data_IF_420733959458
#
_entry.id   IF_420733959458
#
_cell.length_a   1.000
_cell.length_b   1.000
_cell.length_c   1.000
_cell.angle_alpha   90.00
_cell.angle_beta   90.00
_cell.angle_gamma   90.00
#
_symmetry.space_group_name_H-M   'P 1'
#
loop_
_entity.id
_entity.type
_entity.pdbx_description
1 polymer ?
#
# COMPACT_ATOMS: atom_id res chain seq x y z
N UNK A 1 4.07 -32.06 87.34
CA UNK A 1 3.12 -32.60 86.46
C UNK A 1 2.88 -31.04 86.05
N UNK A 2 3.33 -30.26 84.99
CA UNK A 2 3.19 -29.03 84.74
C UNK A 2 3.88 -28.85 83.12
N UNK A 3 3.96 -29.52 81.79
CA UNK A 3 4.49 -29.25 80.85
C UNK A 3 3.87 -28.78 79.59
N UNK A 4 2.73 -28.63 80.01
CA UNK A 4 1.87 -27.99 78.55
C UNK A 4 1.60 -27.10 78.27
N UNK A 5 1.56 -25.74 78.40
CA UNK A 5 1.58 -24.64 77.95
C UNK A 5 2.32 -24.51 76.92
N UNK A 6 3.61 -24.54 76.85
CA UNK A 6 4.65 -24.17 76.11
C UNK A 6 4.52 -24.80 74.59
N UNK A 7 3.94 -26.14 74.58
CA UNK A 7 3.83 -27.14 72.65
C UNK A 7 2.65 -26.11 72.27
N UNK A 8 1.60 -25.71 72.95
CA UNK A 8 0.58 -24.49 71.92
C UNK A 8 1.08 -23.30 71.62
N UNK A 9 2.05 -22.52 72.28
CA UNK A 9 2.42 -21.43 72.24
C UNK A 9 3.96 -21.41 70.98
N UNK A 10 4.27 -22.72 70.84
CA UNK A 10 5.24 -22.89 69.88
C UNK A 10 4.37 -23.01 68.50
N UNK A 11 3.81 -24.59 68.61
CA UNK A 11 2.89 -24.70 67.15
C UNK A 11 2.08 -23.54 66.88
N UNK A 12 1.52 -22.52 67.64
CA UNK A 12 0.74 -21.23 67.19
C UNK A 12 2.23 -20.58 66.49
N UNK A 13 3.51 -20.24 66.92
CA UNK A 13 3.92 -19.78 66.20
C UNK A 13 4.67 -19.98 64.73
N UNK A 14 4.72 -21.24 65.16
CA UNK A 14 5.46 -22.16 64.05
C UNK A 14 4.04 -21.68 62.74
N UNK A 15 2.89 -22.15 63.01
CA UNK A 15 2.00 -21.89 62.01
C UNK A 15 2.03 -20.19 61.41
N UNK A 16 2.11 -19.25 62.32
CA UNK A 16 2.14 -18.36 62.31
C UNK A 16 3.07 -17.74 61.24
N UNK A 17 4.33 -18.36 61.49
CA UNK A 17 5.38 -18.35 60.74
C UNK A 17 5.29 -18.87 59.12
N UNK A 18 5.09 -19.61 58.92
CA UNK A 18 4.76 -20.39 57.77
C UNK A 18 3.42 -19.97 57.10
N UNK A 19 2.47 -19.48 57.22
CA UNK A 19 0.92 -18.73 56.62
C UNK A 19 1.76 -17.09 56.29
N UNK A 20 3.02 -16.46 57.35
CA UNK A 20 3.57 -15.69 56.43
C UNK A 20 4.98 -15.89 55.54
N UNK A 21 5.45 -17.31 55.47
CA UNK A 21 5.85 -17.30 54.30
C UNK A 21 5.48 -17.56 53.02
N UNK A 22 4.40 -18.06 53.29
CA UNK A 22 3.38 -18.41 52.43
C UNK A 22 2.84 -17.38 51.72
N UNK A 23 2.50 -16.09 52.70
CA UNK A 23 1.75 -15.18 51.62
C UNK A 23 2.80 -14.05 51.34
N UNK A 24 3.97 -14.39 51.41
CA UNK A 24 4.97 -13.32 50.82
C UNK A 24 5.13 -14.39 49.51
N UNK A 25 5.36 -15.49 49.49
CA UNK A 25 5.51 -16.26 47.83
C UNK A 25 4.65 -16.18 47.04
N UNK A 26 3.44 -16.19 47.78
CA UNK A 26 1.70 -15.67 46.86
C UNK A 26 2.05 -14.10 46.34
N UNK A 27 2.39 -13.22 47.16
CA UNK A 27 2.63 -11.82 46.47
C UNK A 27 3.65 -11.88 45.82
N UNK A 28 4.92 -12.59 45.88
CA UNK A 28 6.23 -12.55 44.60
C UNK A 28 5.35 -13.11 43.32
N UNK A 29 4.67 -14.12 43.57
CA UNK A 29 4.01 -15.10 42.31
C UNK A 29 2.99 -14.09 41.48
N UNK A 30 2.21 -13.21 42.74
CA UNK A 30 1.65 -12.69 41.85
C UNK A 30 2.26 -11.05 40.92
N UNK A 31 3.20 -10.55 41.47
CA UNK A 31 3.90 -9.29 41.39
C UNK A 31 4.76 -10.47 40.00
N UNK A 32 5.64 -11.12 39.94
CA UNK A 32 6.06 -11.66 38.99
C UNK A 32 4.98 -11.93 37.77
N UNK A 33 3.47 -12.69 37.77
CA UNK A 33 2.79 -11.92 36.83
C UNK A 33 2.10 -10.92 36.17
N UNK A 34 2.12 -9.95 37.23
CA UNK A 34 1.94 -9.05 36.87
C UNK A 34 2.78 -8.09 36.14
N UNK A 35 3.83 -8.78 36.21
CA UNK A 35 5.12 -7.79 35.07
C UNK A 35 5.14 -8.56 33.83
N UNK A 36 4.86 -10.02 34.48
CA UNK A 36 5.04 -10.81 32.61
C UNK A 36 4.05 -10.34 32.08
N UNK A 37 3.03 -9.68 32.71
CA UNK A 37 1.44 -9.33 31.95
C UNK A 37 1.92 -8.34 30.82
N UNK A 38 2.58 -7.30 31.72
CA UNK A 38 2.75 -5.98 31.07
C UNK A 38 4.10 -6.04 29.93
N UNK A 39 4.98 -6.63 29.93
CA UNK A 39 6.07 -7.01 28.91
C UNK A 39 4.98 -8.03 27.84
N UNK A 40 4.49 -8.67 27.79
CA UNK A 40 3.87 -10.04 27.09
C UNK A 40 3.12 -9.47 25.95
N UNK A 41 2.00 -8.60 27.00
CA UNK A 41 1.10 -8.19 26.47
C UNK A 41 1.67 -6.74 25.26
N UNK A 42 2.06 -6.17 25.49
CA UNK A 42 2.82 -5.18 24.42
C UNK A 42 3.89 -5.69 23.21
N UNK A 43 4.51 -6.94 23.50
CA UNK A 43 5.19 -7.84 22.69
C UNK A 43 4.34 -8.76 21.67
N UNK A 44 3.13 -9.18 22.23
CA UNK A 44 1.92 -9.83 21.50
C UNK A 44 1.41 -8.88 20.13
N UNK A 45 0.85 -7.65 20.57
CA UNK A 45 0.63 -6.57 19.99
C UNK A 45 1.55 -6.14 19.04
N UNK A 46 2.46 -6.11 19.39
CA UNK A 46 3.67 -5.48 18.14
C UNK A 46 4.00 -6.79 17.23
N UNK A 47 4.29 -8.01 17.87
CA UNK A 47 4.25 -9.11 16.81
C UNK A 47 2.97 -8.67 15.70
N UNK A 48 2.10 -8.95 16.59
CA UNK A 48 0.82 -8.70 15.40
C UNK A 48 0.71 -7.77 14.73
N UNK A 49 1.64 -6.62 14.60
CA UNK A 49 1.49 -5.83 13.62
C UNK A 49 2.69 -5.73 12.87
N UNK A 50 3.39 -7.00 13.18
CA UNK A 50 4.43 -7.19 11.89
C UNK A 50 3.52 -8.09 11.10
N UNK A 51 2.65 -8.99 12.13
CA UNK A 51 1.83 -9.51 11.06
C UNK A 51 1.04 -9.06 9.93
N UNK A 52 0.87 -8.02 10.02
CA UNK A 52 -0.25 -7.47 9.65
C UNK A 52 0.40 -6.33 8.50
N UNK A 53 1.81 -7.03 8.08
CA UNK A 53 2.25 -6.42 6.17
C UNK A 53 1.24 -6.62 5.24
N UNK A 54 1.02 -5.63 4.71
CA UNK A 54 0.05 -6.01 3.78
C UNK A 54 0.73 -7.37 2.80
N UNK A 55 -0.18 -8.42 2.62
CA UNK A 55 0.80 -9.55 1.73
C UNK A 55 1.22 -8.81 0.94
N UNK A 56 2.66 -9.10 0.52
CA UNK A 56 2.65 -8.94 -1.35
C UNK A 56 1.63 -9.37 -2.19
N UNK A 57 1.21 -8.20 -2.83
CA UNK A 57 0.12 -9.29 -4.12
C UNK A 57 0.44 -10.29 -4.60
N UNK A 58 -0.50 -11.22 -4.12
CA UNK A 58 -0.41 -12.84 -4.88
C UNK A 58 0.00 -12.42 -6.60
N UNK A 59 0.62 -13.12 -7.06
CA UNK A 59 0.56 -12.96 -8.42
C UNK A 59 -0.13 -13.76 -9.12
N UNK A 60 -1.77 -13.70 -9.33
CA UNK A 60 -2.04 -14.62 -9.76
C UNK A 60 -1.80 -14.80 -11.59
N UNK A 61 -1.11 -15.70 -11.40
CA UNK A 61 -1.31 -16.25 -12.78
C UNK A 61 -2.61 -16.86 -13.49
N UNK A 62 -3.43 -15.89 -13.84
CA UNK A 62 -4.45 -16.30 -14.54
C UNK A 62 -3.96 -16.60 -16.05
N UNK A 63 -4.33 -17.63 -16.52
CA UNK A 63 -4.28 -18.67 -18.11
C UNK A 63 -4.58 -17.60 -19.12
N UNK A 64 -3.72 -17.32 -20.02
CA UNK A 64 -3.41 -16.47 -20.91
C UNK A 64 -5.31 -16.82 -22.04
N UNK A 65 -5.90 -15.73 -21.90
CA UNK A 65 -7.31 -15.58 -22.61
C UNK A 65 -6.79 -14.55 -23.87
N UNK A 66 -6.96 -15.11 -25.11
CA UNK A 66 -6.21 -14.17 -26.12
C UNK A 66 -6.99 -13.05 -26.44
N UNK A 67 -6.58 -12.08 -25.89
CA UNK A 67 -6.49 -10.33 -25.72
C UNK A 67 -7.08 -10.38 -27.48
N UNK A 68 -8.16 -9.65 -27.76
CA UNK A 68 -8.17 -8.82 -29.24
C UNK A 68 -8.05 -7.18 -28.96
N UNK A 69 -7.23 -6.93 -29.64
CA UNK A 69 -6.99 -5.49 -29.51
C UNK A 69 -7.81 -4.42 -30.87
N UNK A 70 -7.95 -3.63 -30.52
CA UNK A 70 -8.22 -2.95 -31.56
C UNK A 70 -7.25 -2.26 -32.21
N UNK A 71 -7.16 -2.22 -33.76
CA UNK A 71 -6.28 -1.20 -34.69
C UNK A 71 -6.13 -0.41 -33.71
N UNK A 72 -4.45 -0.17 -33.91
CA UNK A 72 -4.40 1.63 -33.29
C UNK A 72 -4.49 2.88 -34.66
N UNK A 73 -4.72 3.37 -34.19
CA UNK A 73 -5.44 4.81 -35.09
C UNK A 73 -4.72 5.90 -34.25
N UNK A 74 -3.20 6.32 -34.94
CA UNK A 74 -2.67 7.81 -34.62
C UNK A 74 -2.88 8.58 -34.59
N UNK A 75 -4.07 8.94 -35.75
CA UNK A 75 -4.90 10.11 -35.51
C UNK A 75 -6.21 10.79 -34.76
N UNK A 76 -6.64 9.69 -34.15
CA UNK A 76 -8.19 9.60 -33.96
C UNK A 76 -7.73 10.56 -32.31
N UNK A 77 -8.57 11.62 -32.59
CA UNK A 77 -9.09 12.54 -31.53
C UNK A 77 -10.44 11.87 -30.29
N UNK A 78 -9.78 11.17 -29.80
CA UNK A 78 -10.49 10.40 -28.89
C UNK A 78 -11.72 11.49 -27.70
N UNK A 79 -10.88 12.82 -28.00
CA UNK A 79 -12.28 13.86 -27.12
C UNK A 79 -13.56 13.83 -28.32
N UNK A 80 -13.34 13.74 -29.21
CA UNK A 80 -14.70 14.08 -30.58
C UNK A 80 -15.40 12.37 -30.14
N UNK A 81 -14.94 11.13 -29.77
CA UNK A 81 -15.74 10.36 -29.52
C UNK A 81 -17.02 9.65 -28.49
N UNK A 82 -18.09 10.40 -29.03
CA UNK A 82 -19.06 10.48 -28.29
C UNK A 82 -19.67 9.24 -27.44
N UNK A 83 -18.59 7.83 -27.59
CA UNK A 83 -18.80 6.94 -26.50
C UNK A 83 -17.94 6.83 -25.92
N UNK A 84 -17.04 7.52 -25.98
CA UNK A 84 -15.94 7.74 -24.66
C UNK A 84 -16.50 8.82 -23.63
N UNK A 85 -17.07 10.28 -24.61
CA UNK A 85 -17.68 11.26 -23.78
C UNK A 85 -18.55 10.72 -22.64
N UNK A 86 -19.37 9.84 -22.76
CA UNK A 86 -20.57 9.17 -22.26
C UNK A 86 -19.93 8.24 -20.99
N UNK A 87 -19.07 7.98 -21.13
CA UNK A 87 -18.00 7.28 -20.13
C UNK A 87 -17.85 8.35 -18.43
N UNK A 88 -17.75 7.69 -17.56
CA UNK A 88 -17.20 8.32 -16.27
C UNK A 88 -15.68 8.82 -16.66
N UNK A 89 -15.24 9.47 -16.64
CA UNK A 89 -13.37 10.13 -16.46
C UNK A 89 -13.09 10.69 -16.06
N UNK A 90 -14.14 10.69 -14.85
CA UNK A 90 -13.30 11.44 -13.55
C UNK A 90 -12.04 10.58 -13.20
N UNK A 91 -11.25 11.54 -12.33
CA UNK A 91 -10.46 10.66 -11.51
C UNK A 91 -10.98 10.53 -9.84
N UNK A 92 -10.88 9.59 -9.78
CA UNK A 92 -11.33 9.38 -7.83
C UNK A 92 -9.90 9.07 -7.60
N UNK A 93 -10.01 9.82 -6.47
CA UNK A 93 -8.70 9.67 -5.51
C UNK A 93 -9.39 9.67 -3.94
N UNK A 94 -9.44 8.50 -3.64
CA UNK A 94 -9.49 7.40 -2.51
C UNK A 94 -7.97 6.83 -1.14
N UNK A 95 -7.97 7.73 -0.23
CA UNK A 95 -7.44 7.95 1.04
C UNK A 95 -7.72 6.33 2.07
N UNK A 96 -7.72 5.26 1.61
CA UNK A 96 -7.69 4.27 2.54
C UNK A 96 -7.28 3.78 3.73
N UNK A 97 -6.57 4.85 4.21
CA UNK A 97 -6.13 5.09 5.77
C UNK A 97 -7.22 6.01 6.59
N UNK A 98 -8.14 6.51 5.99
CA UNK A 98 -9.11 7.43 5.85
C UNK A 98 -10.71 6.84 5.71
N UNK A 99 -10.81 6.06 5.05
CA UNK A 99 -11.88 5.77 4.11
C UNK A 99 -12.63 6.92 3.40
N UNK A 100 -11.59 7.93 2.50
CA UNK A 100 -11.95 9.13 2.39
C UNK A 100 -11.96 8.96 0.54
N UNK A 101 -12.90 9.45 -0.30
CA UNK A 101 -13.31 9.61 -1.63
C UNK A 101 -13.47 11.26 -1.64
N UNK A 102 -12.82 11.30 -2.86
CA UNK A 102 -13.16 12.87 -3.32
C UNK A 102 -12.73 12.81 -5.16
N UNK A 103 -13.61 13.12 -5.81
CA UNK A 103 -13.33 13.76 -7.55
C UNK A 103 -12.01 14.76 -7.79
N UNK A 104 -10.78 14.09 -7.93
CA UNK A 104 -10.16 15.16 -8.39
C UNK A 104 -10.27 16.19 -9.62
N UNK A 105 -9.92 17.51 -9.71
CA UNK A 105 -10.55 18.20 -9.72
C UNK A 105 -8.81 19.57 -10.24
N UNK A 106 -8.95 20.33 -11.25
CA UNK A 106 -7.82 21.29 -11.09
C UNK A 106 -7.79 22.28 -10.30
N UNK A 107 -8.60 22.21 -9.28
CA UNK A 107 -8.89 22.94 -7.84
C UNK A 107 -8.48 22.58 -6.57
N UNK A 108 -8.46 21.32 -6.75
CA UNK A 108 -8.43 20.28 -5.91
C UNK A 108 -7.26 19.63 -5.84
N UNK A 109 -6.36 18.68 -7.00
CA UNK A 109 -5.56 17.98 -6.94
C UNK A 109 -4.47 17.93 -6.30
N UNK A 110 -3.92 19.51 -5.82
CA UNK A 110 -2.59 19.73 -5.16
C UNK A 110 -2.66 19.68 -3.57
N UNK A 111 -4.00 19.57 -3.14
CA UNK A 111 -4.55 19.18 -1.68
C UNK A 111 -4.13 18.29 -1.10
N UNK A 112 -3.76 17.16 -1.88
CA UNK A 112 -3.45 15.66 -1.33
C UNK A 112 -2.00 15.24 -1.48
N UNK A 113 -1.54 16.27 -1.80
CA UNK A 113 -0.02 16.13 -2.17
C UNK A 113 1.22 15.50 -3.26
N UNK A 114 1.66 15.59 -3.41
CA UNK A 114 3.07 15.94 -4.70
C UNK A 114 2.39 14.20 -5.82
N UNK A 115 2.56 13.02 -4.50
CA UNK A 115 2.44 11.95 -5.17
C UNK A 115 0.73 11.54 -5.86
N UNK A 116 -0.18 12.17 -5.51
CA UNK A 116 -1.60 12.26 -6.09
C UNK A 116 -1.60 13.35 -7.77
N UNK A 117 -0.83 14.08 -7.41
CA UNK A 117 -0.17 15.10 -8.45
C UNK A 117 0.40 14.45 -9.57
N UNK A 118 1.03 13.85 -9.05
CA UNK A 118 2.27 12.75 -10.22
C UNK A 118 1.30 11.88 -10.84
N UNK A 119 0.31 11.28 -10.09
CA UNK A 119 -0.34 9.83 -10.52
C UNK A 119 -1.55 10.72 -11.47
N UNK A 120 -2.09 11.54 -11.03
CA UNK A 120 -2.80 12.86 -12.05
C UNK A 120 -2.90 12.68 -13.07
N UNK A 121 -1.16 13.52 -13.18
CA UNK A 121 -0.65 14.03 -14.67
C UNK A 121 -0.19 12.93 -15.57
N UNK A 122 0.21 11.41 -14.96
CA UNK A 122 0.64 10.40 -15.73
C UNK A 122 -0.72 9.84 -16.26
N UNK A 123 -2.02 9.64 -15.83
CA UNK A 123 -3.23 9.60 -16.27
C UNK A 123 -3.49 10.37 -17.64
N UNK A 124 -3.10 11.87 -17.44
CA UNK A 124 -3.79 12.75 -18.54
C UNK A 124 -2.65 12.54 -19.24
N UNK A 125 -1.13 12.04 -19.16
CA UNK A 125 -0.29 11.64 -20.71
C UNK A 125 -0.94 10.50 -20.93
N UNK A 126 -1.37 9.67 -20.30
CA UNK A 126 -2.21 8.23 -21.16
C UNK A 126 -3.13 8.66 -21.92
N UNK A 127 -3.87 9.34 -21.36
CA UNK A 127 -5.26 10.15 -22.40
C UNK A 127 -5.12 11.14 -23.52
N UNK A 128 -3.79 11.40 -23.55
CA UNK A 128 -3.23 11.96 -24.32
C UNK A 128 -2.20 11.60 -25.54
N UNK A 129 -2.15 10.18 -25.57
CA UNK A 129 -0.82 9.65 -26.18
C UNK A 129 0.85 10.03 -25.83
N UNK A 130 1.07 10.87 -24.13
CA UNK A 130 1.71 11.90 -24.68
C UNK A 130 3.16 10.88 -23.73
N UNK A 131 3.92 9.79 -24.39
CA UNK A 131 4.58 9.21 -23.79
C UNK A 131 5.85 9.60 -23.25
N UNK A 132 6.40 11.02 -23.96
CA UNK A 132 7.67 11.54 -22.80
C UNK A 132 7.25 11.91 -21.91
N UNK A 133 5.89 12.67 -21.77
CA UNK A 133 5.49 13.21 -20.22
C UNK A 133 5.32 12.28 -19.69
N UNK A 134 4.73 11.12 -19.91
CA UNK A 134 4.67 9.83 -19.17
C UNK A 134 5.60 9.42 -18.29
N UNK A 135 6.77 9.43 -19.35
CA UNK A 135 8.30 8.73 -18.74
C UNK A 135 9.27 10.09 -18.54
N UNK A 136 8.78 11.21 -18.39
CA UNK A 136 9.69 12.48 -16.99
C UNK A 136 9.13 11.71 -16.22
N UNK A 137 8.25 11.15 -15.71
CA UNK A 137 7.46 10.71 -14.40
C UNK A 137 8.22 9.62 -14.13
N UNK A 138 8.93 8.81 -14.30
CA UNK A 138 9.69 7.96 -14.32
C UNK A 138 10.47 7.99 -13.32
N UNK A 139 11.29 7.79 -12.20
CA UNK A 139 12.56 7.92 -11.42
C UNK A 139 13.68 7.10 -12.19
N UNK A 140 14.93 7.15 -11.68
CA UNK A 140 16.24 6.75 -12.42
C UNK A 140 16.44 5.17 -11.25
N UNK A 141 15.38 5.26 -10.43
CA UNK A 141 15.43 4.11 -9.70
C UNK A 141 14.42 3.11 -10.47
N UNK A 142 13.32 3.57 -11.03
CA UNK A 142 12.47 2.46 -11.85
C UNK A 142 13.66 1.78 -13.15
N UNK A 143 14.29 3.35 -13.61
CA UNK A 143 15.10 2.86 -14.74
C UNK A 143 16.31 2.24 -15.11
N UNK A 144 16.81 2.39 -12.94
CA UNK A 144 17.71 1.34 -13.17
C UNK A 144 17.10 0.01 -12.74
N UNK A 145 15.74 -0.64 -12.82
CA UNK A 145 15.42 -1.82 -12.49
C UNK A 145 15.66 -2.85 -13.61
N UNK A 146 16.43 -4.02 -13.29
CA UNK A 146 15.90 -5.22 -14.47
C UNK A 146 14.82 -5.58 -15.09
N UNK A 147 14.57 -5.23 -16.46
CA UNK A 147 13.29 -5.71 -17.18
C UNK A 147 12.01 -4.18 -17.44
N UNK A 148 12.47 -3.14 -16.59
CA UNK A 148 11.95 -2.02 -16.51
C UNK A 148 12.37 -0.97 -17.57
N UNK A 149 11.53 -0.67 -18.88
CA UNK A 149 11.95 0.07 -19.89
C UNK A 149 11.12 1.56 -19.78
N UNK A 150 11.70 2.67 -20.55
CA UNK A 150 10.41 3.61 -20.89
C UNK A 150 9.41 3.22 -21.45
N UNK A 151 8.42 3.84 -21.24
CA UNK A 151 7.30 3.55 -22.23
C UNK A 151 7.10 4.08 -23.50
N UNK A 152 7.16 2.80 -24.97
CA UNK A 152 6.69 3.22 -26.02
C UNK A 152 6.12 4.07 -26.67
N UNK A 153 6.15 4.81 -27.80
CA UNK A 153 5.02 5.37 -28.24
C UNK A 153 3.71 4.97 -28.19
N UNK A 154 2.52 5.77 -27.92
CA UNK A 154 1.66 5.05 -27.89
C UNK A 154 0.25 6.01 -27.95
N UNK A 155 -0.82 5.76 -28.51
CA UNK A 155 -2.03 6.40 -28.99
C UNK A 155 -2.47 7.11 -27.73
N UNK A 156 -3.18 7.67 -28.11
CA UNK A 156 -4.42 8.33 -27.03
C UNK A 156 -5.21 7.19 -26.81
N UNK A 157 -5.34 7.14 -25.41
CA UNK A 157 -5.94 5.91 -24.67
C UNK A 157 -7.47 6.35 -24.24
N UNK A 158 -8.28 5.72 -24.59
CA UNK A 158 -9.81 5.93 -23.30
C UNK A 158 -10.16 5.82 -22.70
N UNK A 159 -9.44 6.28 -21.04
CA UNK A 159 -9.61 5.69 -19.61
C UNK A 159 -10.81 6.21 -19.19
N UNK A 160 -11.19 5.31 -18.58
CA UNK A 160 -12.48 6.09 -17.65
C UNK A 160 -12.60 4.75 -16.52
N UNK A 161 -13.26 5.06 -15.37
CA UNK A 161 -13.63 4.64 -14.20
C UNK A 161 -11.82 4.55 -13.66
N UNK A 162 -11.57 5.83 -13.08
CA UNK A 162 -10.40 5.82 -12.97
C UNK A 162 -10.04 5.90 -11.00
N UNK A 163 -9.26 5.56 -10.67
CA UNK A 163 -9.26 5.37 -9.07
C UNK A 163 -7.78 5.28 -8.61
N UNK A 164 -7.80 6.04 -7.93
CA UNK A 164 -6.34 6.57 -7.40
C UNK A 164 -6.08 6.32 -5.64
N UNK A 165 -6.05 5.07 -5.25
CA UNK A 165 -5.98 4.73 -3.85
C UNK A 165 -4.59 4.44 -3.22
N UNK A 166 -4.25 6.03 -1.93
CA UNK A 166 -3.62 5.81 -1.42
C UNK A 166 -3.42 4.55 -0.19
N UNK A 167 -2.79 3.76 -0.15
CA UNK A 167 -2.75 2.58 0.84
C UNK A 167 -1.63 2.77 2.05
N UNK A 168 -0.25 3.75 1.63
CA UNK A 168 0.33 3.71 2.84
C UNK A 168 1.43 5.34 2.06
N UNK A 169 1.79 5.85 3.23
CA UNK A 169 2.68 7.04 3.42
C UNK A 169 3.58 6.94 4.03
N UNK A 170 5.03 6.95 4.08
CA UNK A 170 5.73 6.96 4.95
C UNK A 170 7.11 7.48 5.11
N UNK A 171 8.18 7.99 6.15
CA UNK A 171 9.52 8.49 5.65
C UNK A 171 10.21 7.02 5.74
N UNK A 172 10.78 7.04 4.90
CA UNK A 172 12.05 6.10 4.43
C UNK A 172 13.30 5.81 4.98
N UNK A 173 14.32 5.72 4.89
CA UNK A 173 15.63 6.24 5.19
C UNK A 173 16.90 4.72 4.54
N UNK A 174 17.31 5.52 3.59
CA UNK A 174 18.26 4.25 2.99
C UNK A 174 19.67 5.10 2.83
N UNK A 175 20.66 4.39 3.29
CA UNK A 175 22.60 4.98 2.74
C UNK A 175 22.54 6.13 3.42
N UNK A 176 21.70 6.43 4.32
CA UNK A 176 22.09 8.25 5.39
C UNK A 176 21.26 8.80 4.85
N UNK A 177 20.32 8.56 3.35
CA UNK A 177 19.02 9.56 3.12
C UNK A 177 17.61 9.55 3.50
N UNK A 178 16.50 9.91 4.09
CA UNK A 178 15.78 9.88 4.83
C UNK A 178 15.27 10.42 3.57
N UNK A 179 13.97 9.93 2.88
CA UNK A 179 13.12 10.29 1.92
C UNK A 179 11.08 10.25 1.78
N UNK A 180 10.31 10.52 1.74
CA UNK A 180 9.05 10.17 1.95
C UNK A 180 8.83 8.76 0.58
N UNK A 181 8.21 8.11 1.47
CA UNK A 181 7.44 7.28 0.35
C UNK A 181 5.94 7.24 0.26
N UNK A 182 5.67 6.41 -1.05
CA UNK A 182 4.09 6.62 -1.29
C UNK A 182 3.57 5.33 -2.04
N UNK A 183 2.64 4.34 -1.44
CA UNK A 183 2.20 3.44 -2.11
C UNK A 183 0.44 3.59 -2.65
N UNK A 184 0.38 3.31 -3.51
CA UNK A 184 -1.03 3.23 -4.22
C UNK A 184 -1.24 2.19 -5.24
N UNK A 185 -2.58 1.95 -4.94
CA UNK A 185 -3.51 1.25 -5.94
C UNK A 185 -3.82 1.83 -6.98
N UNK A 186 -3.50 1.79 -7.94
CA UNK A 186 -4.17 2.48 -9.52
C UNK A 186 -5.00 1.33 -10.50
N UNK A 187 -6.53 1.84 -10.54
CA UNK A 187 -6.87 1.21 -11.17
C UNK A 187 -8.19 2.15 -11.86
N UNK A 188 -8.15 1.32 -13.64
CA UNK A 188 -8.68 2.44 -14.34
C UNK A 188 -9.67 0.95 -15.72
N UNK A 189 -10.22 2.07 -16.73
CA UNK A 189 -10.74 0.56 -17.49
C UNK A 189 -10.47 1.10 -18.75
N UNK A 190 -10.16 0.51 -20.20
CA UNK A 190 -9.82 1.27 -21.18
C UNK A 190 -10.73 0.89 -22.19
N UNK A 191 -11.63 1.59 -22.69
CA UNK A 191 -12.27 1.40 -23.79
C UNK A 191 -11.41 0.99 -25.40
N UNK A 192 -11.80 0.52 -26.21
CA UNK A 192 -10.89 0.29 -27.13
C UNK A 192 -9.73 0.27 -27.05
N UNK A 193 -9.17 -0.70 -26.27
CA UNK A 193 -7.84 -0.87 -26.20
C UNK A 193 -7.04 -1.28 -27.32
N UNK A 194 -5.88 -0.66 -27.87
CA UNK A 194 -5.43 -1.32 -29.13
C UNK A 194 -4.21 -1.31 -28.61
N UNK A 195 -3.81 -1.98 -27.47
CA UNK A 195 -2.40 -3.00 -26.93
C UNK A 195 -1.17 -1.89 -27.24
N UNK A 196 -1.63 -0.49 -27.33
CA UNK A 196 -0.20 0.36 -27.93
C UNK A 196 0.55 0.71 -26.52
N UNK A 197 -0.46 0.88 -25.33
CA UNK A 197 -0.11 0.93 -23.96
C UNK A 197 -0.44 0.00 -23.04
N UNK A 198 -1.31 -0.71 -23.24
CA UNK A 198 -1.54 -2.11 -22.11
C UNK A 198 -1.84 -3.05 -23.25
N UNK A 199 -0.94 -4.06 -22.65
CA UNK A 199 -1.27 -5.49 -24.15
C UNK A 199 -1.36 -6.84 -22.57
N UNK A 200 -2.07 -6.22 -21.64
CA UNK A 200 -1.98 -6.96 -20.32
C UNK A 200 -3.35 -7.15 -19.86
N UNK A 201 -4.31 -6.06 -20.58
CA UNK A 201 -6.06 -6.32 -20.05
C UNK A 201 -6.79 -6.48 -21.51
N UNK A 202 -7.84 -6.79 -21.57
CA UNK A 202 -9.06 -6.40 -22.71
C UNK A 202 -9.64 -5.07 -22.72
N UNK A 203 -10.37 -5.27 -23.50
CA UNK A 203 -11.62 -3.70 -23.28
C UNK A 203 -12.49 -3.84 -22.33
N UNK A 204 -12.53 -2.80 -21.66
CA UNK A 204 -13.36 -1.99 -20.52
C UNK A 204 -13.17 -3.34 -19.10
N UNK A 205 -11.87 -3.81 -19.49
CA UNK A 205 -11.11 -4.60 -18.06
C UNK A 205 -11.15 -3.87 -17.12
N UNK A 206 -10.97 -4.27 -16.04
CA UNK A 206 -10.45 -3.24 -14.88
C UNK A 206 -9.36 -4.37 -13.85
N UNK A 207 -8.01 -3.86 -14.07
CA UNK A 207 -6.83 -4.29 -12.99
C UNK A 207 -5.97 -3.28 -12.75
N UNK A 208 -5.97 -3.71 -11.11
CA UNK A 208 -4.88 -2.86 -10.08
C UNK A 208 -3.49 -3.18 -10.82
N UNK A 209 -3.06 -1.87 -11.04
CA UNK A 209 -1.24 -1.88 -10.17
C UNK A 209 -1.64 -1.13 -9.32
N UNK A 210 0.15 -1.84 -8.87
CA UNK A 210 0.23 -0.79 -7.76
C UNK A 210 1.86 -0.29 -8.11
N UNK A 211 1.69 0.91 -7.29
CA UNK A 211 2.82 2.51 -7.66
C UNK A 211 3.21 2.60 -6.10
N UNK A 212 4.30 2.78 -6.34
CA UNK A 212 5.63 3.23 -5.16
C UNK A 212 6.21 4.26 -6.18
N UNK A 213 6.20 5.55 -5.31
CA UNK A 213 6.35 6.85 -5.60
C UNK A 213 7.39 7.37 -4.44
N UNK A 214 8.53 7.75 -4.87
CA UNK A 214 9.04 8.53 -3.78
C UNK A 214 10.24 10.14 -4.49
N UNK A 215 10.46 11.03 -3.18
CA UNK A 215 11.50 11.75 -3.66
C UNK A 215 12.75 11.23 -3.18
N UNK A 216 12.78 9.94 -3.50
CA UNK A 216 14.19 9.35 -3.19
C UNK A 216 16.05 9.59 -4.13
N UNK A 217 15.22 9.88 -5.71
CA UNK A 217 16.64 10.12 -6.55
C UNK A 217 16.29 11.65 -7.11
N UNK A 218 15.23 12.34 -6.30
CA UNK A 218 15.05 13.72 -7.33
C UNK A 218 14.58 14.56 -6.11
N UNK A 219 14.39 15.94 -6.36
CA UNK A 219 13.58 17.19 -5.33
C UNK A 219 12.22 16.64 -5.40
N UNK A 220 11.72 16.43 -6.45
CA UNK A 220 10.44 15.91 -6.59
C UNK A 220 10.26 14.42 -6.69
N UNK A 221 8.57 14.26 -6.04
CA UNK A 221 8.22 12.63 -6.37
C UNK A 221 8.16 12.24 -7.72
N UNK A 222 8.31 11.51 -8.11
CA UNK A 222 8.47 10.47 -9.44
C UNK A 222 7.90 9.22 -9.02
N UNK A 223 8.11 8.33 -9.97
CA UNK A 223 7.34 6.58 -10.16
C UNK A 223 8.85 5.72 -10.08
N UNK A 224 8.76 5.17 -9.00
CA UNK A 224 9.74 4.41 -8.86
C UNK A 224 9.46 2.97 -8.73
N UNK A 225 8.53 2.21 -8.57
CA UNK A 225 7.81 0.95 -9.20
C UNK A 225 6.76 1.16 -9.99
N UNK A 226 6.63 0.32 -10.95
CA UNK A 226 4.85 -0.22 -11.36
C UNK A 226 5.09 -1.43 -11.10
N UNK A 227 3.72 -1.89 -10.12
CA UNK A 227 4.30 -3.48 -9.80
C UNK A 227 2.85 -3.85 -10.61
N UNK A 228 2.57 -4.60 -11.82
CA UNK A 228 1.18 -4.71 -12.96
C UNK A 228 1.22 -6.32 -12.08
N UNK A 229 0.18 -6.66 -13.10
CA UNK A 229 0.34 -8.33 -13.13
C UNK A 229 1.00 -8.80 -14.64
N UNK A 230 2.24 -8.65 -14.63
CA UNK A 230 3.41 -9.07 -15.85
C UNK A 230 2.85 -10.16 -15.90
N UNK A 231 2.66 -11.00 -17.14
CA UNK A 231 2.92 -12.24 -17.95
C UNK A 231 3.94 -12.45 -17.97
N UNK A 232 4.34 -13.22 -17.50
CA UNK A 232 5.69 -13.69 -17.69
C UNK A 232 5.18 -15.28 -18.25
N UNK A 233 5.16 -14.91 -19.79
CA UNK A 233 5.40 -15.89 -20.68
C UNK A 233 6.70 -17.13 -20.69
#
# INVERSE_FOLDING_TARGET
>A
MNQEPNQFAEQSRQAKEATRKLRRRMIIVLICMAVFAVIALPLISYLESLEEQPASPEIVTQKPSTIIFYEPDWDLDIMKEAGYLAKDRSVYFCDARYGYTEVLTEKNKDKYGPAVTVLNTMIDCIIRGDHEGYNALLSANYLNTEGNEPEAPFTMQQLYDIKLTLVAEGEKSENGKTYTQYEFEVEYRIRHNNGTFRTDIDEDESRKQYFVLSDSTSKDVLIDQIIGYVYKG
#
